data_IF_557532822614
#
_entry.id   IF_557532822614
#
_cell.length_a   1.000
_cell.length_b   1.000
_cell.length_c   1.000
_cell.angle_alpha   90.00
_cell.angle_beta   90.00
_cell.angle_gamma   90.00
#
_symmetry.space_group_name_H-M   'P 1'
#
loop_
_entity.id
_entity.type
_entity.pdbx_description
1 polymer ?
#
# COMPACT_ATOMS: atom_id res chain seq x y z
N UNK A 1 22.33 13.57 2.36
CA UNK A 1 20.77 13.59 2.93
C UNK A 1 20.25 12.49 2.14
N UNK A 2 20.51 11.86 2.75
CA UNK A 2 19.45 10.57 1.92
C UNK A 2 17.66 11.24 2.27
N UNK A 3 17.01 11.25 1.03
CA UNK A 3 15.68 11.61 1.20
C UNK A 3 14.93 10.30 1.81
N UNK A 4 14.72 10.44 2.80
CA UNK A 4 13.56 9.26 3.04
C UNK A 4 12.49 9.00 2.73
N UNK A 5 11.71 7.94 1.76
CA UNK A 5 10.91 8.45 2.01
C UNK A 5 9.86 7.36 2.57
N UNK A 6 10.45 6.84 3.69
CA UNK A 6 9.87 6.08 4.48
C UNK A 6 8.36 6.97 5.17
N UNK A 7 8.03 6.07 5.60
CA UNK A 7 6.55 6.83 6.28
C UNK A 7 6.63 6.42 7.23
N UNK A 8 6.11 8.10 7.80
CA UNK A 8 6.79 8.84 9.25
C UNK A 8 5.42 8.97 9.84
N UNK A 9 4.05 8.63 8.96
CA UNK A 9 2.54 8.73 10.21
C UNK A 9 1.91 8.08 9.47
N UNK A 10 1.66 7.11 9.82
CA UNK A 10 0.98 5.80 8.87
C UNK A 10 -0.71 6.48 8.65
N UNK A 11 -1.12 7.74 9.49
CA UNK A 11 -2.26 7.95 9.36
C UNK A 11 -2.49 8.90 8.02
N UNK A 12 -1.33 9.25 7.54
CA UNK A 12 -1.20 9.85 6.29
C UNK A 12 -1.55 9.60 5.58
N UNK A 13 -1.76 7.86 5.00
CA UNK A 13 -1.36 7.51 4.14
C UNK A 13 -2.90 7.04 4.12
N UNK A 14 -3.90 6.99 4.88
CA UNK A 14 -5.22 6.57 4.81
C UNK A 14 -5.93 7.65 3.72
N UNK A 15 -6.65 6.42 2.75
CA UNK A 15 -7.18 7.26 1.17
C UNK A 15 -6.39 7.22 -0.03
N UNK A 16 -5.13 7.33 0.47
CA UNK A 16 -4.39 7.21 -0.84
C UNK A 16 -4.25 6.44 -1.39
N UNK A 17 -3.87 6.46 -2.89
CA UNK A 17 -3.66 5.57 -3.33
C UNK A 17 -2.10 5.21 -3.55
N UNK A 18 -2.26 3.70 -4.12
CA UNK A 18 -1.14 2.48 -3.72
C UNK A 18 -0.75 2.47 -5.22
N UNK A 19 0.70 2.48 -5.32
CA UNK A 19 1.52 1.71 -6.98
C UNK A 19 2.19 0.75 -6.43
N UNK A 20 2.62 -0.25 -7.14
CA UNK A 20 3.31 -1.46 -6.99
C UNK A 20 4.76 -1.25 -7.57
N UNK A 21 5.02 -2.04 -7.18
CA UNK A 21 6.78 -1.70 -7.68
C UNK A 21 6.79 -1.62 -9.10
N UNK A 22 6.46 -2.38 -9.78
CA UNK A 22 5.82 -2.47 -11.29
C UNK A 22 5.29 -1.20 -11.82
N UNK A 23 4.78 -0.37 -11.15
CA UNK A 23 4.06 1.26 -11.65
C UNK A 23 2.63 1.03 -11.69
N UNK A 24 1.85 -0.70 -10.87
CA UNK A 24 0.45 -0.60 -11.48
C UNK A 24 0.12 0.01 -10.19
N UNK A 25 -1.35 0.32 -10.55
CA UNK A 25 -2.19 0.84 -9.57
C UNK A 25 -2.46 -0.41 -8.81
N UNK A 26 -2.36 -0.38 -7.59
CA UNK A 26 -2.98 -0.93 -6.30
C UNK A 26 -4.18 -0.97 -5.78
N UNK A 27 -4.40 -0.16 -6.05
CA UNK A 27 -5.82 0.42 -5.29
C UNK A 27 -5.96 2.26 -4.12
N UNK A 28 -6.53 1.88 -2.81
CA UNK A 28 -6.83 2.51 -2.42
C UNK A 28 -6.71 2.43 -0.74
N UNK A 29 -5.66 2.69 0.31
CA UNK A 29 -5.48 2.79 1.68
C UNK A 29 -6.72 2.72 2.23
N UNK A 30 -7.65 1.71 2.51
CA UNK A 30 -8.58 2.07 3.60
C UNK A 30 -8.81 1.75 5.16
N UNK A 31 -7.32 0.88 5.22
CA UNK A 31 -6.94 0.69 6.93
C UNK A 31 -5.27 0.69 7.65
N UNK A 32 -5.41 0.88 7.91
CA UNK A 32 -3.85 0.92 8.94
C UNK A 32 -4.32 0.30 10.13
N UNK A 33 -3.44 -0.98 10.51
CA UNK A 33 -3.32 -1.53 11.71
C UNK A 33 -1.75 -1.56 12.24
N UNK A 34 -1.40 -2.17 13.15
CA UNK A 34 -0.02 -1.76 13.61
C UNK A 34 0.74 -2.54 12.76
N UNK A 35 0.74 -3.57 12.15
CA UNK A 35 1.46 -4.29 11.09
C UNK A 35 1.35 -4.57 9.70
N UNK A 36 0.07 -3.81 9.46
CA UNK A 36 -0.49 -3.84 8.42
C UNK A 36 -1.45 -3.16 7.88
N UNK A 37 -0.92 -3.05 6.68
CA UNK A 37 -1.98 -1.90 5.66
C UNK A 37 -3.12 -2.82 5.27
N UNK A 38 -4.52 -2.21 4.69
CA UNK A 38 -5.26 -2.65 3.95
C UNK A 38 -5.62 -1.55 2.43
N UNK A 39 -5.74 -2.77 1.83
CA UNK A 39 -5.69 -1.69 0.58
C UNK A 39 -6.97 -2.44 -0.37
N UNK A 40 -7.84 -1.41 -0.58
CA UNK A 40 -9.21 -1.97 -1.40
C UNK A 40 -8.73 -1.69 -2.52
N UNK A 41 -9.19 -2.51 -3.39
CA UNK A 41 -9.16 -3.06 -5.06
C UNK A 41 -10.15 -3.02 -5.71
N UNK A 42 -10.71 -2.05 -6.00
CA UNK A 42 -12.48 -2.19 -6.51
C UNK A 42 -13.34 -2.34 -5.48
N UNK A 43 -14.73 -3.12 -6.06
CA UNK A 43 -15.59 -3.17 -4.33
C UNK A 43 -15.26 -4.70 -4.42
N UNK A 44 -14.90 -5.32 -4.77
CA UNK A 44 -15.02 -6.70 -3.81
C UNK A 44 -13.57 -7.69 -3.30
N UNK A 45 -12.78 -6.71 -3.56
CA UNK A 45 -11.06 -7.01 -3.11
C UNK A 45 -10.69 -6.52 -2.00
N UNK A 46 -10.08 -6.96 -1.58
CA UNK A 46 -8.92 -6.03 -0.21
C UNK A 46 -7.83 -6.96 -0.20
N UNK A 47 -6.64 -6.06 0.04
CA UNK A 47 -5.42 -6.77 0.22
C UNK A 47 -4.64 -6.27 1.62
N UNK A 48 -4.20 -7.31 2.06
CA UNK A 48 -3.91 -7.03 3.78
C UNK A 48 -2.33 -7.25 3.26
N UNK A 49 -1.74 -6.18 3.45
CA UNK A 49 -0.33 -6.25 3.57
C UNK A 49 0.56 -5.65 4.37
N UNK A 50 1.55 -6.44 4.61
CA UNK A 50 2.29 -5.82 6.07
C UNK A 50 3.23 -4.51 5.57
N UNK A 51 3.62 -3.85 6.67
CA UNK A 51 3.95 -2.55 6.52
C UNK A 51 5.06 -2.85 5.67
N UNK A 52 6.07 -3.48 6.13
CA UNK A 52 7.16 -3.78 5.90
C UNK A 52 7.29 -4.10 4.22
N UNK A 53 6.39 -3.68 3.64
CA UNK A 53 6.24 -3.96 1.78
C UNK A 53 6.05 -2.93 1.45
N UNK A 54 5.83 -1.50 2.64
CA UNK A 54 5.69 -0.43 2.16
C UNK A 54 7.02 0.14 1.84
N UNK A 55 7.28 0.79 0.46
CA UNK A 55 8.84 1.42 0.30
C UNK A 55 8.88 2.70 0.76
N UNK A 56 7.55 3.44 0.85
CA UNK A 56 7.40 4.82 1.21
C UNK A 56 6.16 5.47 0.27
N UNK A 57 6.24 6.52 0.87
CA UNK A 57 5.05 7.63 0.86
C UNK A 57 5.89 8.98 0.14
N UNK A 58 5.52 9.19 -1.42
CA UNK A 58 5.53 10.73 -2.08
C UNK A 58 4.59 11.72 -1.67
N UNK A 59 3.89 12.01 -0.50
CA UNK A 59 2.89 12.67 -0.79
C UNK A 59 1.45 12.39 -1.53
N UNK A 60 1.30 11.93 -2.57
CA UNK A 60 0.58 11.76 -3.50
C UNK A 60 -0.04 10.32 -2.92
N UNK A 61 1.11 9.06 -3.57
CA UNK A 61 0.86 8.22 -3.26
C UNK A 61 1.48 6.85 -2.21
N UNK A 62 1.26 5.92 -2.20
CA UNK A 62 2.12 4.77 -1.65
C UNK A 62 3.09 4.06 -2.16
N UNK A 63 4.20 4.20 -2.77
CA UNK A 63 4.80 2.81 -3.33
C UNK A 63 5.26 1.70 -2.51
N UNK A 64 4.99 0.59 -3.20
CA UNK A 64 4.95 -0.45 -2.05
C UNK A 64 6.85 -1.23 -3.27
N UNK A 65 7.31 -2.40 -2.62
CA UNK A 65 8.39 -3.03 -2.61
C UNK A 65 7.72 -4.28 -3.24
N UNK A 66 6.98 -4.69 -4.05
CA UNK A 66 5.97 -5.97 -4.20
C UNK A 66 5.27 -5.52 -5.50
N UNK A 67 5.26 -6.70 -6.26
CA UNK A 67 4.83 -6.36 -7.82
C UNK A 67 3.48 -6.90 -8.16
N UNK A 68 2.29 -6.04 -9.18
CA UNK A 68 1.52 -6.48 -8.88
C UNK A 68 1.14 -7.78 -8.86
N UNK A 69 1.63 -8.87 -9.14
CA UNK A 69 1.71 -10.34 -9.03
C UNK A 69 1.45 -10.88 -7.74
N UNK A 70 2.68 -10.30 -7.14
CA UNK A 70 2.79 -10.71 -5.70
C UNK A 70 1.95 -10.54 -5.02
N UNK A 71 1.37 -8.79 -5.29
CA UNK A 71 0.34 -8.35 -4.61
C UNK A 71 -0.76 -9.23 -4.52
N UNK A 72 -1.22 -9.96 -5.93
CA UNK A 72 -2.60 -10.85 -5.36
C UNK A 72 -2.33 -11.99 -4.44
N UNK A 73 -1.41 -12.12 -3.69
CA UNK A 73 -1.34 -13.24 -2.95
C UNK A 73 -1.57 -12.97 -1.98
N UNK A 74 -1.68 -11.41 -1.76
CA UNK A 74 -2.33 -11.01 -0.57
C UNK A 74 -3.83 -10.66 -0.51
N UNK A 75 -4.42 -10.88 -1.66
CA UNK A 75 -5.96 -10.36 -2.10
C UNK A 75 -7.32 -11.56 -1.02
N UNK A 76 -7.61 -10.72 -0.81
CA UNK A 76 -9.24 -11.34 -0.03
C UNK A 76 -10.17 -10.96 -1.03
N UNK A 77 -10.89 -12.06 -1.03
CA UNK A 77 -12.44 -11.34 -1.76
C UNK A 77 -13.31 -11.41 -0.29
N UNK A 78 -13.77 -10.01 -0.86
CA UNK A 78 -15.17 -9.69 0.56
C UNK A 78 -16.40 -10.21 -0.23
#
# INVERSE_FOLDING_TARGET
MSESRAVVDWNAIFKKGVRTKDGKNAGIVVGVSDANIIIQKGVTREVILPKENVEGFDGHEILLNVTGEELKRHEIKI
#
